data_IF_741575648380
#
_entry.id   IF_741575648380
#
_cell.length_a   1.000
_cell.length_b   1.000
_cell.length_c   1.000
_cell.angle_alpha   90.00
_cell.angle_beta   90.00
_cell.angle_gamma   90.00
#
_symmetry.space_group_name_H-M   'P 1'
#
loop_
_entity.id
_entity.type
_entity.pdbx_description
1 polymer ?
#
# COMPACT_ATOMS: atom_id res chain seq x y z
N UNK A 1 6.09 -0.93 2.84
CA UNK A 1 5.10 -1.47 3.94
C UNK A 1 5.43 -3.33 3.69
N UNK A 2 5.01 -3.86 5.01
CA UNK A 2 4.92 -5.09 4.75
C UNK A 2 4.07 -5.93 5.56
N UNK A 3 3.45 -6.49 5.63
CA UNK A 3 2.22 -6.69 6.33
C UNK A 3 1.83 -8.31 6.69
N UNK A 4 1.79 -8.72 7.85
CA UNK A 4 2.26 -10.09 7.88
C UNK A 4 0.32 -10.64 8.75
N UNK A 5 -0.24 -11.32 7.79
CA UNK A 5 -1.59 -12.29 7.78
C UNK A 5 -1.35 -13.90 7.64
N UNK A 6 -0.45 -14.15 9.12
CA UNK A 6 -0.64 -15.68 9.10
C UNK A 6 -1.83 -16.72 9.26
N UNK A 7 -2.73 -15.73 9.67
CA UNK A 7 -4.62 -16.56 10.15
C UNK A 7 -5.25 -16.30 9.19
N UNK A 8 -5.51 -15.96 7.62
CA UNK A 8 -6.24 -15.20 7.21
C UNK A 8 -7.42 -16.51 6.68
N UNK A 9 -8.57 -16.45 7.16
CA UNK A 9 -9.53 -17.28 7.23
C UNK A 9 -10.23 -18.00 5.65
N UNK A 10 -9.98 -17.21 5.27
CA UNK A 10 -10.37 -17.24 3.68
C UNK A 10 -9.18 -16.68 2.54
N UNK A 11 -8.32 -17.88 2.25
CA UNK A 11 -7.54 -17.56 1.17
C UNK A 11 -7.65 -17.27 0.16
N UNK A 12 -8.75 -17.33 -0.62
CA UNK A 12 -9.34 -16.75 -1.65
C UNK A 12 -9.44 -14.90 -1.51
N UNK A 13 -9.94 -14.40 -0.85
CA UNK A 13 -10.13 -12.92 -0.18
C UNK A 13 -8.49 -12.44 -0.12
N UNK A 14 -7.73 -11.87 -1.01
CA UNK A 14 -6.71 -11.43 -1.17
C UNK A 14 -6.86 -10.07 -0.44
N UNK A 15 -5.88 -10.16 0.47
CA UNK A 15 -6.22 -8.32 1.08
C UNK A 15 -5.80 -7.16 -0.08
N UNK A 16 -6.48 -6.02 0.62
CA UNK A 16 -6.06 -5.11 -0.55
C UNK A 16 -5.92 -3.57 0.17
N UNK A 17 -6.08 -2.64 -0.71
CA UNK A 17 -4.97 -1.79 -0.19
C UNK A 17 -5.73 -0.18 -1.14
N UNK A 18 -6.45 1.29 -0.08
CA UNK A 18 -6.79 1.66 -1.06
C UNK A 18 -6.32 3.18 -0.43
N UNK A 19 -5.90 4.45 -1.25
CA UNK A 19 -5.23 5.59 -0.92
C UNK A 19 -5.69 6.40 -1.04
N UNK A 20 -6.78 7.16 0.12
CA UNK A 20 -7.22 8.77 0.34
C UNK A 20 -6.44 9.33 0.96
N UNK A 21 -6.87 11.11 0.27
CA UNK A 21 -6.50 12.07 0.51
C UNK A 21 -6.95 11.98 2.26
N UNK A 22 -6.32 12.72 3.23
CA UNK A 22 -6.90 13.50 4.66
C UNK A 22 -7.04 15.00 4.16
N UNK A 23 -7.80 15.38 5.35
CA UNK A 23 -8.31 17.13 5.57
C UNK A 23 -6.69 18.05 5.46
N UNK A 24 -5.66 17.03 5.69
CA UNK A 24 -4.19 17.62 4.89
C UNK A 24 -3.99 17.28 3.84
N UNK A 25 -3.81 17.77 2.49
CA UNK A 25 -3.75 17.82 1.42
C UNK A 25 -2.06 17.39 1.17
N UNK A 26 -1.37 17.53 1.98
CA UNK A 26 0.25 17.23 1.74
C UNK A 26 0.18 15.66 2.36
N UNK A 27 -0.82 14.79 2.62
CA UNK A 27 -0.95 13.76 3.37
C UNK A 27 -2.06 12.65 2.77
N UNK A 28 -2.30 11.61 2.63
CA UNK A 28 -2.84 10.26 2.36
C UNK A 28 -2.90 9.40 3.01
N UNK A 29 -3.95 9.06 3.25
CA UNK A 29 -4.19 7.63 4.48
C UNK A 29 -4.01 6.17 3.41
N UNK A 30 -3.02 5.34 3.48
CA UNK A 30 -3.00 3.88 2.98
C UNK A 30 -4.17 3.04 3.35
N UNK A 31 -5.32 2.84 3.41
CA UNK A 31 -6.05 1.67 4.20
C UNK A 31 -5.50 0.36 3.68
N UNK A 32 -5.29 -0.90 4.59
CA UNK A 32 -4.83 -2.09 3.98
C UNK A 32 -6.48 -2.86 4.94
N UNK A 33 -7.01 -3.96 4.11
CA UNK A 33 -8.39 -4.48 4.13
C UNK A 33 -8.06 -5.98 3.61
N UNK A 34 -7.99 -6.91 4.65
CA UNK A 34 -7.46 -8.46 4.81
C UNK A 34 -8.88 -9.19 4.96
N UNK A 35 -10.00 -8.72 5.45
CA UNK A 35 -11.15 -9.91 5.63
C UNK A 35 -10.83 -9.89 6.98
N UNK A 36 -11.87 -11.26 7.46
CA UNK A 36 -11.52 -11.71 8.96
C UNK A 36 -10.58 -12.51 8.63
N UNK A 37 -9.61 -12.83 10.65
CA UNK A 37 -10.07 -11.90 11.63
C UNK A 37 -9.17 -10.98 11.67
N UNK A 38 -9.06 -10.03 10.64
CA UNK A 38 -7.56 -8.75 10.94
C UNK A 38 -9.15 -7.97 10.87
N UNK A 39 -8.95 -6.45 11.21
CA UNK A 39 -9.87 -5.25 11.84
C UNK A 39 -8.66 -4.12 10.19
N UNK A 40 -8.95 -3.35 9.68
CA UNK A 40 -8.71 -2.53 8.85
C UNK A 40 -7.49 -1.77 9.37
N UNK A 41 -6.50 -1.79 8.85
CA UNK A 41 -5.35 -0.78 9.17
C UNK A 41 -4.82 -0.07 8.18
N UNK A 42 -4.71 0.97 9.19
CA UNK A 42 -4.52 2.00 8.09
C UNK A 42 -3.16 3.14 8.20
N UNK A 43 -2.15 3.74 7.29
CA UNK A 43 -1.06 4.31 7.81
C UNK A 43 -1.40 5.78 7.22
N UNK A 44 -0.64 7.06 7.99
CA UNK A 44 -0.47 7.92 6.96
C UNK A 44 0.64 8.44 6.64
N UNK A 45 0.80 8.54 5.06
CA UNK A 45 1.67 9.08 4.24
C UNK A 45 1.82 10.61 3.06
N UNK A 46 2.54 10.85 2.68
CA UNK A 46 2.66 12.16 2.17
C UNK A 46 2.10 12.01 1.16
N UNK A 47 1.05 12.54 0.60
CA UNK A 47 0.36 12.92 -0.89
C UNK A 47 1.35 13.03 -2.13
N UNK A 48 1.95 11.85 -2.33
CA UNK A 48 2.29 12.48 -3.80
C UNK A 48 2.31 11.24 -5.45
N UNK A 49 2.35 11.62 -6.20
CA UNK A 49 2.39 10.63 -7.19
C UNK A 49 3.77 9.64 -7.10
N UNK A 50 2.88 8.10 -6.48
CA UNK A 50 3.96 7.00 -6.56
C UNK A 50 4.62 6.43 -7.80
N UNK A 51 5.64 5.88 -8.25
CA UNK A 51 6.08 5.43 -9.16
C UNK A 51 5.79 4.01 -9.35
N UNK A 52 5.18 3.76 -10.09
CA UNK A 52 3.99 2.39 -10.26
C UNK A 52 4.95 1.47 -11.22
N UNK A 53 6.10 1.96 -11.89
CA UNK A 53 7.24 1.13 -12.64
C UNK A 53 8.01 -0.46 -11.81
N UNK A 54 7.54 -1.52 -12.32
CA UNK A 54 8.12 -2.54 -11.96
C UNK A 54 9.89 -2.66 -11.64
N UNK A 55 9.99 -1.75 -12.98
CA UNK A 55 11.60 -1.51 -13.49
C UNK A 55 12.18 -0.51 -11.99
N UNK A 56 11.31 0.08 -11.39
CA UNK A 56 11.83 1.05 -10.28
C UNK A 56 11.65 0.31 -8.62
N UNK A 57 11.19 -0.70 -8.66
CA UNK A 57 11.07 -1.57 -7.68
C UNK A 57 9.51 -1.49 -6.66
N UNK A 58 8.85 -0.96 -7.39
CA UNK A 58 7.24 -1.07 -7.33
C UNK A 58 7.00 -2.52 -7.16
N UNK A 59 6.51 -2.49 -5.66
CA UNK A 59 5.90 -4.77 -5.60
C UNK A 59 4.65 -3.62 -4.58
N UNK A 60 3.54 -4.39 -5.26
CA UNK A 60 2.20 -5.15 -5.04
C UNK A 60 2.09 -6.45 -5.11
N UNK A 61 2.31 -7.25 -3.91
CA UNK A 61 2.26 -8.67 -3.60
C UNK A 61 1.19 -9.10 -2.69
N UNK A 62 0.45 -10.13 -2.42
CA UNK A 62 0.23 -10.82 -1.59
C UNK A 62 1.02 -12.51 -1.73
N UNK A 63 1.68 -12.93 -0.74
CA UNK A 63 2.23 -14.03 -1.04
C UNK A 63 2.98 -14.81 0.31
N UNK A 64 2.50 -15.98 0.98
CA UNK A 64 2.86 -16.57 1.88
C UNK A 64 2.35 -15.89 3.40
N UNK A 65 0.97 -15.78 3.23
CA UNK A 65 0.20 -14.87 4.04
C UNK A 65 1.16 -13.47 4.44
N UNK A 66 1.74 -12.56 3.24
CA UNK A 66 2.59 -11.73 3.41
C UNK A 66 2.05 -10.46 2.47
N UNK A 67 1.43 -9.51 2.86
CA UNK A 67 1.11 -8.32 2.03
C UNK A 67 2.27 -7.55 1.68
N UNK A 68 3.45 -7.03 0.62
CA UNK A 68 4.13 -6.70 0.68
C UNK A 68 3.82 -5.57 -0.52
N UNK A 69 3.60 -4.12 -0.17
CA UNK A 69 3.66 -2.87 -0.54
C UNK A 69 4.71 -1.86 -0.74
N UNK A 70 5.47 -2.03 -1.91
CA UNK A 70 6.76 -1.11 -2.14
C UNK A 70 6.88 0.13 -3.36
N UNK A 71 6.87 1.36 -2.96
CA UNK A 71 6.68 2.31 -3.57
C UNK A 71 7.51 3.33 -3.38
N UNK A 72 8.16 4.11 -4.35
CA UNK A 72 8.75 5.13 -4.16
C UNK A 72 8.40 6.29 -4.88
N UNK A 73 7.96 7.37 -4.29
CA UNK A 73 7.36 8.76 -4.86
C UNK A 73 8.33 9.01 -6.41
N UNK A 74 7.14 9.30 -7.30
CA UNK A 74 8.16 9.89 -8.73
C UNK A 74 8.85 10.94 -8.59
N UNK A 75 9.97 10.91 -9.07
CA UNK A 75 11.31 12.30 -9.11
C UNK A 75 10.80 12.87 -10.09
N UNK A 76 10.64 14.09 -9.92
CA UNK A 76 10.40 14.92 -11.87
C UNK A 76 11.82 15.59 -11.28
N UNK A 77 12.70 15.77 -12.64
CA UNK A 77 13.82 16.03 -13.18
C UNK A 77 13.58 17.43 -13.77
N UNK A 78 13.46 18.47 -12.89
CA UNK A 78 13.42 19.50 -13.36
C UNK A 78 14.72 19.75 -14.91
N UNK A 79 14.03 20.31 -15.81
CA UNK A 79 15.04 20.34 -17.06
C UNK A 79 14.77 22.04 -17.07
N UNK A 80 15.73 22.96 -17.39
CA UNK A 80 16.20 23.90 -17.79
C UNK A 80 16.13 24.45 -18.72
#
# INVERSE_FOLDING_TARGET
>A
LQIFYPDLLDPTETPSFTVTPCDDPDFAVIRFKAGPPYEDIAFKCVNREWEVSHKHGYKCQFQNGVFQLWFVFKRYRYRR
#
